data_IF_332796674927
#
_entry.id   IF_332796674927
#
_cell.length_a   1.000
_cell.length_b   1.000
_cell.length_c   1.000
_cell.angle_alpha   90.00
_cell.angle_beta   90.00
_cell.angle_gamma   90.00
#
_symmetry.space_group_name_H-M   'P 1'
#
loop_
_entity.id
_entity.type
_entity.pdbx_description
1 polymer ?
#
# COMPACT_ATOMS: atom_id res chain seq x y z
N UNK A 1 8.49 -7.55 -7.46
CA UNK A 1 7.76 -7.20 -6.07
C UNK A 1 7.21 -6.06 -5.98
N UNK A 2 7.79 -5.44 -5.84
CA UNK A 2 7.48 -3.67 -5.14
C UNK A 2 7.85 -2.75 -6.48
N UNK A 3 6.84 -1.62 -6.14
CA UNK A 3 7.42 -0.62 -6.97
C UNK A 3 8.54 0.10 -6.36
N UNK A 4 9.62 0.43 -6.97
CA UNK A 4 10.95 1.42 -5.68
C UNK A 4 10.95 2.46 -6.47
N UNK A 5 10.32 2.88 -7.62
CA UNK A 5 10.27 4.90 -8.05
C UNK A 5 10.07 5.51 -7.04
N UNK A 6 10.84 6.08 -6.33
CA UNK A 6 10.34 6.89 -5.29
C UNK A 6 11.90 7.86 -4.67
N UNK A 7 11.38 9.00 -5.18
CA UNK A 7 11.84 10.02 -4.75
C UNK A 7 12.31 9.88 -3.25
N UNK A 8 13.63 10.13 -2.73
CA UNK A 8 14.05 9.99 -1.31
C UNK A 8 14.48 11.05 -0.65
N UNK A 9 15.22 11.88 -1.84
CA UNK A 9 15.30 13.45 -1.51
C UNK A 9 14.07 14.44 -0.69
N UNK A 10 14.72 14.74 0.79
CA UNK A 10 13.76 15.60 1.55
C UNK A 10 12.38 15.31 1.85
N UNK A 11 12.49 13.61 1.69
CA UNK A 11 10.83 12.78 2.02
C UNK A 11 11.16 12.93 3.93
N UNK A 12 10.10 13.25 3.89
CA UNK A 12 9.43 12.67 5.80
C UNK A 12 8.62 11.89 5.18
N UNK A 13 8.69 10.49 5.93
CA UNK A 13 7.37 9.62 5.88
C UNK A 13 6.86 9.11 7.51
N UNK A 14 5.89 9.82 7.19
CA UNK A 14 4.91 9.54 8.50
C UNK A 14 4.42 7.61 8.87
N UNK A 15 4.58 7.24 7.83
CA UNK A 15 4.31 5.99 7.32
C UNK A 15 5.74 5.16 6.38
N UNK A 16 5.84 3.93 6.29
CA UNK A 16 7.08 3.41 4.98
C UNK A 16 5.52 2.73 3.95
N UNK A 17 5.73 3.77 2.62
CA UNK A 17 4.82 3.22 2.21
C UNK A 17 5.34 2.15 0.68
N UNK A 18 4.27 1.00 0.65
CA UNK A 18 4.72 -0.13 0.07
C UNK A 18 3.58 0.00 -1.38
N UNK A 19 4.04 -0.72 -2.33
CA UNK A 19 3.06 -0.42 -3.41
C UNK A 19 3.63 -2.03 -4.09
N UNK A 20 2.46 -3.05 -4.03
CA UNK A 20 2.60 -4.29 -4.60
C UNK A 20 2.77 -4.22 -6.30
N UNK A 21 3.71 -4.90 -6.96
CA UNK A 21 3.80 -5.01 -8.50
C UNK A 21 2.86 -5.98 -9.03
N UNK A 22 1.59 -5.82 -9.03
CA UNK A 22 0.62 -6.37 -9.19
C UNK A 22 -0.55 -5.78 -10.24
N UNK A 23 -1.54 -6.90 -10.56
CA UNK A 23 -2.60 -6.38 -10.75
C UNK A 23 -4.20 -7.76 -10.28
N UNK A 24 -3.34 -8.28 -9.46
CA UNK A 24 -4.08 -9.70 -9.31
C UNK A 24 -4.73 -9.81 -8.09
N UNK A 25 -6.23 -9.91 -7.46
CA UNK A 25 -6.53 -9.67 -6.03
C UNK A 25 -6.03 -10.73 -5.27
N UNK A 26 -5.98 -11.88 -6.12
CA UNK A 26 -5.31 -13.18 -5.42
C UNK A 26 -3.94 -12.87 -4.92
N UNK A 27 -3.07 -12.43 -4.95
CA UNK A 27 -1.36 -12.19 -5.10
C UNK A 27 -2.07 -10.92 -3.76
N UNK A 28 -2.78 -9.93 -3.92
CA UNK A 28 -2.84 -8.91 -2.72
C UNK A 28 -3.49 -9.47 -1.47
N UNK A 29 -4.01 -10.62 -1.91
CA UNK A 29 -4.68 -11.62 -0.92
C UNK A 29 -3.75 -12.40 -0.39
N UNK A 30 -3.10 -12.68 -0.54
CA UNK A 30 -1.56 -13.51 -0.55
C UNK A 30 -0.88 -12.88 0.44
N UNK A 31 -0.59 -11.72 0.11
CA UNK A 31 0.63 -10.48 0.64
C UNK A 31 -0.01 -10.43 2.07
N UNK A 32 -1.47 -9.89 2.30
CA UNK A 32 -2.30 -9.48 3.23
C UNK A 32 -1.86 -10.58 4.14
N UNK A 33 -2.66 -12.05 3.78
CA UNK A 33 -2.21 -12.95 4.91
C UNK A 33 -0.77 -13.60 5.42
N UNK A 34 0.09 -13.20 4.35
CA UNK A 34 1.81 -13.31 5.06
C UNK A 34 1.87 -12.27 5.64
N UNK A 35 1.47 -10.92 5.74
CA UNK A 35 2.71 -9.66 6.86
C UNK A 35 1.30 -10.21 8.06
N UNK A 36 0.00 -10.63 8.14
CA UNK A 36 -0.70 -11.39 9.17
C UNK A 36 0.06 -11.98 10.29
N UNK A 37 0.61 -13.18 9.23
CA UNK A 37 1.00 -14.21 9.68
C UNK A 37 2.34 -14.12 10.42
N UNK A 38 3.09 -13.23 9.81
CA UNK A 38 4.38 -12.10 10.34
C UNK A 38 4.30 -11.39 11.34
N UNK A 39 3.02 -11.34 12.14
CA UNK A 39 2.63 -9.82 12.86
C UNK A 39 2.83 -8.66 12.25
N UNK A 40 3.19 -8.59 10.99
CA UNK A 40 3.23 -6.70 10.95
C UNK A 40 1.91 -6.08 10.30
N UNK A 41 1.78 -5.24 11.48
CA UNK A 41 0.48 -4.52 10.97
C UNK A 41 0.78 -3.64 9.94
N UNK A 42 0.03 -3.86 9.24
CA UNK A 42 -0.33 -2.75 7.87
C UNK A 42 -1.83 -2.09 7.43
N UNK A 43 -1.56 -1.33 6.81
CA UNK A 43 -2.93 0.37 6.33
C UNK A 43 -2.94 -0.64 4.72
N UNK A 44 -4.26 -0.75 4.10
CA UNK A 44 -4.24 -0.58 2.73
C UNK A 44 -4.67 1.02 2.47
N UNK A 45 -4.10 1.37 0.76
CA UNK A 45 -4.41 2.32 0.32
C UNK A 45 -5.66 2.92 0.49
N UNK A 46 -6.47 2.38 0.54
CA UNK A 46 -7.62 2.40 1.20
C UNK A 46 -8.75 2.78 1.94
N UNK A 47 -7.31 2.61 3.12
CA UNK A 47 -7.63 3.07 4.58
C UNK A 47 -7.91 4.55 4.37
N UNK A 48 -8.99 5.40 5.01
CA UNK A 48 -8.89 6.71 5.00
C UNK A 48 -9.53 7.25 3.61
N UNK A 49 -10.09 6.35 3.01
CA UNK A 49 -11.27 6.59 1.61
C UNK A 49 -10.69 6.34 0.36
N UNK A 50 -9.28 6.39 0.62
CA UNK A 50 -8.35 5.63 -1.08
C UNK A 50 -8.52 6.56 -2.09
N UNK A 51 -8.81 6.20 -3.21
CA UNK A 51 -9.46 6.77 -4.35
C UNK A 51 -10.37 7.60 -3.97
N UNK A 52 -10.75 8.92 -3.73
CA UNK A 52 -11.84 9.77 -3.68
C UNK A 52 -13.12 9.46 -4.54
N UNK A 53 -12.34 9.61 -5.78
CA UNK A 53 -13.71 9.37 -6.85
C UNK A 53 -14.26 7.77 -6.39
N UNK A 54 -13.78 6.83 -6.15
CA UNK A 54 -14.74 5.73 -5.30
C UNK A 54 -15.88 6.51 -4.45
N UNK A 55 -15.31 7.27 -3.98
CA UNK A 55 -16.43 7.47 -2.53
C UNK A 55 -17.73 7.92 -2.70
N UNK A 56 -19.11 7.40 -2.14
CA UNK A 56 -20.23 8.03 -2.73
C UNK A 56 -20.69 9.54 -2.84
N UNK A 57 -20.14 10.44 -1.70
CA UNK A 57 -20.39 11.52 -1.95
C UNK A 57 -20.04 12.51 -3.28
N UNK A 58 -18.74 11.75 -4.12
CA UNK A 58 -18.27 12.31 -5.04
C UNK A 58 -19.34 12.35 -6.39
N UNK A 59 -20.21 11.13 -6.43
CA UNK A 59 -21.09 10.42 -7.17
C UNK A 59 -22.18 11.59 -7.61
N UNK A 60 -22.94 12.68 -6.53
CA UNK A 60 -23.48 13.43 -6.82
C UNK A 60 -22.39 14.55 -7.34
N UNK A 61 -21.62 14.53 -7.49
CA UNK A 61 -20.98 16.23 -8.42
C UNK A 61 -20.37 15.53 -9.19
N UNK A 62 -19.70 14.06 -9.60
CA UNK A 62 -19.01 13.79 -10.37
C UNK A 62 -19.18 12.66 -11.06
N UNK A 63 -19.59 12.23 -12.79
CA UNK A 63 -20.35 11.59 -13.14
C UNK A 63 -19.06 10.46 -13.86
N UNK A 64 -17.73 9.88 -13.13
CA UNK A 64 -17.17 8.94 -13.51
C UNK A 64 -17.02 7.72 -13.98
N UNK A 65 -17.40 7.80 -15.69
CA UNK A 65 -17.90 6.65 -16.04
C UNK A 65 -16.81 5.50 -16.11
N UNK A 66 -15.34 5.66 -15.86
CA UNK A 66 -13.85 4.83 -16.02
C UNK A 66 -13.04 5.23 -15.21
N UNK A 67 -13.24 4.68 -14.43
CA UNK A 67 -11.81 5.35 -12.94
C UNK A 67 -10.38 3.93 -13.85
N UNK A 68 -10.15 3.36 -15.16
CA UNK A 68 -8.99 3.14 -15.51
C UNK A 68 -8.20 4.23 -16.32
N UNK A 69 -8.83 5.40 -16.62
CA UNK A 69 -7.69 6.87 -16.59
C UNK A 69 -6.81 7.20 -15.60
N UNK A 70 -7.53 6.66 -14.10
CA UNK A 70 -6.66 7.07 -12.78
C UNK A 70 -5.84 5.97 -12.39
N UNK A 71 -4.60 5.44 -13.21
CA UNK A 71 -4.40 4.32 -13.11
C UNK A 71 -3.38 4.01 -11.77
N UNK A 72 -2.64 5.36 -11.65
CA UNK A 72 -1.81 5.11 -10.63
C UNK A 72 -2.32 5.88 -9.20
N UNK A 73 -4.06 6.23 -9.19
CA UNK A 73 -4.71 6.21 -8.06
C UNK A 73 -5.45 4.66 -7.56
N UNK A 74 -5.76 4.00 -9.01
CA UNK A 74 -6.35 2.99 -9.27
C UNK A 74 -5.33 1.61 -8.18
N UNK A 75 -4.22 1.93 -8.79
CA UNK A 75 -3.22 0.90 -8.23
C UNK A 75 -2.79 0.90 -6.96
N UNK A 76 -2.57 2.31 -6.04
CA UNK A 76 -2.45 2.90 -4.91
C UNK A 76 -3.92 2.38 -3.95
N UNK A 77 -5.22 2.50 -4.23
CA UNK A 77 -6.22 2.30 -3.63
C UNK A 77 -6.53 0.67 -3.37
N UNK A 78 -5.63 -0.11 -4.50
CA UNK A 78 -5.85 -1.60 -4.60
C UNK A 78 -4.86 -2.57 -3.98
N UNK A 79 -3.47 -1.78 -4.10
CA UNK A 79 -2.19 -2.32 -3.90
C UNK A 79 -1.26 -1.32 -3.34
N UNK A 80 -2.00 -0.42 -3.00
CA UNK A 80 -0.99 0.26 -1.90
C UNK A 80 -1.27 -0.09 -0.48
N UNK A 81 0.09 0.10 -0.25
CA UNK A 81 0.21 -0.53 1.71
C UNK A 81 1.02 0.95 2.17
N UNK A 82 0.58 0.81 3.84
CA UNK A 82 1.52 1.78 4.89
C UNK A 82 1.17 0.97 5.91
N UNK A 83 2.98 1.11 6.29
CA UNK A 83 3.41 -0.09 7.85
C UNK A 83 4.28 1.35 8.90
N UNK A 84 3.61 0.96 9.64
CA UNK A 84 4.36 1.95 10.71
C UNK A 84 5.94 2.61 10.79
N UNK A 85 5.86 3.64 10.55
CA UNK A 85 7.23 3.96 11.04
C UNK A 85 7.07 5.13 12.21
N UNK A 86 7.49 4.88 13.26
CA UNK A 86 7.69 6.06 14.63
C UNK A 86 9.22 5.81 14.87
N UNK A 87 9.28 6.75 15.61
CA UNK A 87 10.91 7.41 15.82
C UNK A 87 11.02 6.12 17.01
N UNK A 88 10.87 5.30 17.53
CA UNK A 88 11.12 4.59 18.67
C UNK A 88 11.45 3.22 17.71
N UNK A 89 11.06 2.75 16.82
CA UNK A 89 10.85 1.42 16.35
C UNK A 89 12.51 0.95 15.99
N UNK A 90 12.28 -0.07 16.72
CA UNK A 90 13.99 -0.67 16.68
C UNK A 90 14.71 -1.26 15.71
N UNK A 91 15.93 -1.06 15.34
CA UNK A 91 16.09 -1.68 14.25
C UNK A 91 16.36 -3.13 13.89
N UNK A 92 15.96 -4.06 14.71
CA UNK A 92 15.92 -5.47 14.76
C UNK A 92 14.57 -5.80 14.04
N UNK A 93 13.53 -4.97 14.75
CA UNK A 93 12.13 -4.87 14.12
C UNK A 93 11.83 -4.28 13.00
N UNK A 94 12.77 -3.13 11.86
CA UNK A 94 12.91 -3.39 10.50
C UNK A 94 13.86 -4.35 10.23
N UNK A 95 14.71 -4.69 10.19
CA UNK A 95 15.41 -6.18 9.72
C UNK A 95 14.45 -7.13 9.86
N UNK A 96 13.72 -7.56 11.02
CA UNK A 96 12.88 -8.40 10.35
C UNK A 96 11.66 -8.13 9.30
N UNK A 97 11.14 -7.04 9.34
CA UNK A 97 10.16 -6.42 8.50
C UNK A 97 10.90 -6.64 7.02
N UNK A 98 12.08 -6.40 6.86
CA UNK A 98 12.92 -5.93 5.23
C UNK A 98 12.95 -7.63 4.95
N UNK A 99 13.43 -8.52 5.95
CA UNK A 99 13.17 -9.74 5.83
C UNK A 99 12.00 -10.33 5.19
N UNK A 100 11.08 -10.44 6.15
CA UNK A 100 9.79 -10.57 5.65
C UNK A 100 9.22 -10.03 4.29
N UNK A 101 9.18 -9.26 4.04
CA UNK A 101 9.22 -8.45 2.45
C UNK A 101 9.87 -8.81 1.21
N UNK A 102 11.22 -9.30 1.89
CA UNK A 102 11.92 -9.84 0.77
C UNK A 102 11.76 -11.46 0.52
N UNK A 103 11.32 -12.47 1.42
CA UNK A 103 10.97 -13.26 1.59
C UNK A 103 9.48 -13.99 0.82
N UNK A 104 8.32 -12.96 0.39
CA UNK A 104 7.31 -13.61 -0.29
C UNK A 104 7.51 -13.88 -1.41
N UNK A 105 6.77 -14.81 -1.75
CA UNK A 105 6.59 -15.70 -3.22
C UNK A 105 5.37 -15.02 -3.54
N UNK A 106 5.16 -14.49 -4.74
CA UNK A 106 4.12 -14.34 -5.90
C UNK A 106 4.71 -13.75 -7.01
#
# INVERSE_FOLDING_TARGET
>A
KYFINFDLVGSSNYAFPLIINTKSLKVRDKFEKYLTLHNIEFRRGNAGGGNQLRQPYIKEFIKIKNFSQFKNVERIHFFGYYIGNYPDLKKEKIMKIIQVLNNIKF
#
